data_IF_453599157407
#
_entry.id   IF_453599157407
#
_cell.length_a   1.000
_cell.length_b   1.000
_cell.length_c   1.000
_cell.angle_alpha   90.00
_cell.angle_beta   90.00
_cell.angle_gamma   90.00
#
_symmetry.space_group_name_H-M   'P 1'
#
loop_
_entity.id
_entity.type
_entity.pdbx_description
1 polymer ?
#
# COMPACT_ATOMS: atom_id res chain seq x y z
N UNK A 1 -17.89 20.98 4.02
CA UNK A 1 -17.39 20.17 4.00
C UNK A 1 -16.20 19.85 5.12
N UNK A 2 -15.98 18.94 5.76
CA UNK A 2 -14.94 19.34 6.96
C UNK A 2 -13.18 18.81 6.10
N UNK A 3 -12.51 20.07 6.95
CA UNK A 3 -11.18 19.59 6.34
C UNK A 3 -10.25 19.12 7.20
N UNK A 4 -10.01 18.15 7.02
CA UNK A 4 -10.20 16.62 7.72
C UNK A 4 -8.78 16.96 7.68
N UNK A 5 -7.46 17.69 6.92
CA UNK A 5 -5.99 17.53 6.61
C UNK A 5 -5.15 19.00 7.66
N UNK A 6 -6.23 19.43 8.23
CA UNK A 6 -5.95 20.86 8.84
C UNK A 6 -6.65 20.57 10.12
N UNK A 7 -7.10 19.99 10.62
CA UNK A 7 -7.82 19.83 11.87
C UNK A 7 -6.52 20.17 12.95
N UNK A 8 -6.74 21.25 14.05
CA UNK A 8 -5.54 22.00 14.94
C UNK A 8 -4.99 21.08 15.77
N UNK A 9 -4.77 19.62 15.78
CA UNK A 9 -4.05 18.45 16.47
C UNK A 9 -2.74 19.30 17.06
N UNK A 10 -2.39 18.68 18.35
CA UNK A 10 -1.05 18.85 19.06
C UNK A 10 0.12 18.35 17.74
N UNK A 11 1.10 18.58 17.83
CA UNK A 11 2.05 17.92 16.60
C UNK A 11 2.27 16.61 17.04
N UNK A 12 2.24 16.29 18.39
CA UNK A 12 2.27 14.29 18.58
C UNK A 12 1.17 13.72 17.95
N UNK A 13 0.11 14.67 18.15
CA UNK A 13 -1.53 13.68 17.66
C UNK A 13 -1.17 13.77 16.22
N UNK A 14 -1.03 15.10 15.51
CA UNK A 14 -1.01 14.73 14.25
C UNK A 14 0.26 13.95 13.63
N UNK A 15 1.07 13.17 14.17
CA UNK A 15 2.19 12.42 13.88
C UNK A 15 0.94 11.28 13.60
N UNK A 16 0.66 10.99 15.05
CA UNK A 16 -0.13 9.63 15.14
C UNK A 16 -1.74 9.56 13.95
N UNK A 17 -2.02 10.87 13.76
CA UNK A 17 -3.10 10.25 13.05
C UNK A 17 -3.05 10.90 11.63
N UNK A 18 -2.30 11.50 11.26
CA UNK A 18 -2.33 11.99 9.78
C UNK A 18 -1.07 11.65 9.03
N UNK A 19 -0.06 12.21 9.73
CA UNK A 19 1.37 12.68 9.14
C UNK A 19 2.18 11.31 9.16
N UNK A 20 2.59 10.65 10.25
CA UNK A 20 3.44 9.58 10.47
C UNK A 20 3.37 8.46 10.09
N UNK A 21 4.16 7.53 9.28
CA UNK A 21 3.84 5.96 8.58
C UNK A 21 2.58 5.40 9.05
N UNK A 22 2.59 4.93 10.65
CA UNK A 22 0.71 4.11 10.81
C UNK A 22 -0.04 4.96 10.43
N UNK A 23 -0.35 6.63 10.29
CA UNK A 23 -1.40 6.81 9.38
C UNK A 23 -2.18 6.19 8.54
N UNK A 24 -3.16 6.20 8.69
CA UNK A 24 -4.11 5.53 7.66
C UNK A 24 -4.47 5.94 6.39
N UNK A 25 -3.76 7.04 6.19
CA UNK A 25 -4.24 8.05 5.35
C UNK A 25 -4.39 7.63 3.58
N UNK A 26 -5.27 7.68 3.15
CA UNK A 26 -4.97 7.20 1.60
C UNK A 26 -5.32 5.77 1.52
N UNK A 27 -5.31 5.22 2.66
CA UNK A 27 -5.09 3.75 2.52
C UNK A 27 -6.63 3.14 2.65
N UNK A 28 -7.64 3.99 2.64
CA UNK A 28 -8.77 3.37 2.46
C UNK A 28 -9.33 3.62 0.98
N UNK A 29 -8.98 4.83 0.29
CA UNK A 29 -9.34 4.72 -1.09
C UNK A 29 -8.36 4.07 -1.64
N UNK A 30 -6.92 3.52 -1.31
CA UNK A 30 -6.53 2.41 -2.29
C UNK A 30 -7.61 1.25 -1.86
N UNK A 31 -7.52 0.89 -0.70
CA UNK A 31 -8.61 -0.34 -0.38
C UNK A 31 -9.63 -0.65 -1.41
N UNK A 32 -10.49 0.46 -1.74
CA UNK A 32 -11.50 0.73 -2.31
C UNK A 32 -11.38 0.51 -3.99
N UNK A 33 -10.25 1.15 -3.79
CA UNK A 33 -9.57 0.85 -5.77
C UNK A 33 -9.26 -0.34 -5.85
N UNK A 34 -8.92 -1.12 -4.83
CA UNK A 34 -8.17 -2.64 -4.89
C UNK A 34 -9.78 -3.94 -5.13
N UNK A 35 -10.59 -3.15 -4.42
CA UNK A 35 -12.10 -3.68 -4.41
C UNK A 35 -12.51 -3.50 -5.49
N UNK A 36 -12.88 -2.45 -6.55
CA UNK A 36 -13.51 -2.32 -7.45
C UNK A 36 -12.66 -3.23 -8.88
N UNK A 37 -11.02 -3.39 -8.38
CA UNK A 37 -10.58 -4.24 -9.75
C UNK A 37 -10.42 -5.75 -9.10
N UNK A 38 -11.21 -6.15 -8.12
CA UNK A 38 -11.07 -7.27 -7.91
C UNK A 38 -12.63 -8.37 -8.33
N UNK A 39 -13.43 -6.91 -8.98
CA UNK A 39 -14.63 -7.82 -9.78
C UNK A 39 -14.29 -7.96 -10.76
N UNK A 40 -13.36 -7.22 -11.55
CA UNK A 40 -13.10 -7.92 -12.66
C UNK A 40 -11.68 -9.70 -12.91
N UNK A 41 -11.06 -9.16 -11.81
CA UNK A 41 -9.90 -10.28 -11.45
C UNK A 41 -9.69 -10.49 -10.34
N UNK A 42 -8.91 -10.82 -9.30
CA UNK A 42 -8.76 -11.22 -8.20
C UNK A 42 -7.34 -10.20 -8.14
N UNK A 43 -7.21 -9.77 -6.86
CA UNK A 43 -6.57 -9.01 -6.09
C UNK A 43 -5.56 -9.30 -5.33
N UNK A 44 -4.20 -9.31 -5.61
CA UNK A 44 -2.75 -9.66 -4.56
C UNK A 44 -2.37 -8.16 -4.45
N UNK A 45 -2.25 -8.11 -3.02
CA UNK A 45 -1.71 -6.94 -2.66
C UNK A 45 -0.27 -7.46 -2.04
N UNK A 46 1.41 -6.86 -2.09
CA UNK A 46 2.31 -7.28 -1.90
C UNK A 46 2.69 -6.16 -0.89
N UNK A 47 2.70 -5.91 0.50
CA UNK A 47 3.63 -5.23 1.18
C UNK A 47 4.29 -4.76 1.94
N UNK A 48 4.96 -3.97 2.10
CA UNK A 48 5.96 -3.89 2.75
C UNK A 48 5.84 -3.67 4.31
N UNK A 49 6.18 -5.03 5.20
CA UNK A 49 5.75 -5.67 6.48
C UNK A 49 4.63 -5.95 7.00
N UNK A 50 5.09 -7.08 8.10
CA UNK A 50 3.72 -7.27 8.94
C UNK A 50 4.10 -6.96 10.37
N UNK A 51 3.29 -7.93 11.13
CA UNK A 51 3.29 -7.49 12.74
C UNK A 51 2.80 -5.95 13.16
N UNK A 52 1.76 -5.21 12.87
CA UNK A 52 1.71 -4.08 13.01
C UNK A 52 2.14 -3.26 12.14
N UNK A 53 2.52 -3.55 10.73
CA UNK A 53 3.17 -2.77 9.63
C UNK A 53 1.96 -3.07 8.38
N UNK A 54 2.81 -2.43 7.46
CA UNK A 54 1.61 -1.90 6.14
C UNK A 54 0.58 -3.16 5.69
N UNK A 55 1.10 -4.44 5.93
CA UNK A 55 -0.03 -5.52 5.37
C UNK A 55 -0.99 -5.58 6.67
N UNK A 56 -0.70 -5.26 7.69
CA UNK A 56 -1.50 -5.12 8.88
C UNK A 56 -2.77 -3.98 8.99
N UNK A 57 -2.14 -2.90 8.23
CA UNK A 57 -2.64 -1.98 8.11
C UNK A 57 -3.89 -2.04 7.00
N UNK A 58 -3.31 -2.54 5.65
CA UNK A 58 -4.14 -2.91 4.98
C UNK A 58 -5.63 -3.87 5.32
N UNK A 59 -5.35 -5.14 6.05
CA UNK A 59 -5.96 -5.94 6.33
C UNK A 59 -7.42 -4.73 7.30
N UNK A 60 -6.90 -4.39 7.86
CA UNK A 60 -7.81 -3.46 9.02
C UNK A 60 -8.98 -3.22 7.78
N UNK A 61 -8.90 -2.83 6.61
CA UNK A 61 -9.90 -2.52 5.57
C UNK A 61 -10.48 -3.73 4.72
N UNK A 62 -10.25 -4.73 4.82
CA UNK A 62 -10.22 -5.85 4.30
C UNK A 62 -11.50 -6.44 4.37
N UNK A 63 -12.80 -6.45 3.57
CA UNK A 63 -14.01 -7.05 4.19
C UNK A 63 -14.16 -8.74 3.63
N UNK A 64 -14.94 -9.07 4.38
CA UNK A 64 -15.29 -10.56 4.38
C UNK A 64 -15.40 -11.31 2.71
N UNK A 65 -16.04 -10.32 1.75
CA UNK A 65 -16.44 -11.08 0.30
C UNK A 65 -15.55 -10.23 -0.49
N UNK A 66 -14.33 -9.51 -0.08
CA UNK A 66 -13.35 -8.98 -1.05
C UNK A 66 -12.51 -9.84 -1.58
N UNK A 67 -12.45 -9.82 -3.15
CA UNK A 67 -11.38 -10.94 -3.90
C UNK A 67 -9.95 -10.41 -3.76
N UNK A 68 -9.21 -10.41 -2.61
CA UNK A 68 -8.31 -9.36 -2.40
C UNK A 68 -7.35 -10.86 -1.84
N UNK A 69 -6.17 -10.51 -1.84
CA UNK A 69 -5.19 -11.52 -0.90
C UNK A 69 -4.21 -10.28 -0.73
N UNK A 70 -3.87 -10.02 0.56
CA UNK A 70 -2.38 -9.02 1.40
C UNK A 70 -0.99 -10.55 1.83
N UNK A 71 -0.44 -9.90 1.17
CA UNK A 71 1.35 -10.28 1.50
C UNK A 71 1.65 -9.56 2.07
N UNK A 72 2.63 -9.49 3.59
CA UNK A 72 2.75 -8.81 4.34
C UNK A 72 4.93 -9.79 3.96
N UNK A 73 5.49 -8.57 3.55
CA UNK A 73 6.96 -8.84 3.71
C UNK A 73 7.69 -8.28 4.22
N UNK A 74 9.06 -8.95 5.64
CA UNK A 74 9.68 -8.02 5.97
C UNK A 74 11.12 -8.92 5.98
N UNK A 75 12.30 -8.21 5.14
CA UNK A 75 11.98 -7.45 4.21
C UNK A 75 11.13 -7.61 3.12
N UNK A 76 10.76 -6.51 1.86
CA UNK A 76 10.82 -6.58 0.89
C UNK A 76 11.21 -6.30 -0.30
N UNK A 77 11.83 -7.28 -1.09
CA UNK A 77 12.90 -7.34 -1.92
C UNK A 77 12.78 -7.62 -3.11
N UNK A 78 14.17 -7.83 -4.25
CA UNK A 78 13.48 -8.13 -5.39
C UNK A 78 13.49 -9.56 -5.33
N UNK A 79 13.79 -10.30 -4.70
CA UNK A 79 13.32 -11.80 -4.47
C UNK A 79 12.01 -11.95 -4.00
N UNK A 80 11.51 -11.17 -3.52
CA UNK A 80 10.29 -11.49 -2.82
C UNK A 80 9.51 -10.95 -4.25
N UNK A 81 9.12 -10.02 -4.91
CA UNK A 81 8.97 -9.55 -6.17
C UNK A 81 8.87 -10.41 -6.86
N UNK A 82 10.06 -11.12 -7.18
CA UNK A 82 10.31 -12.29 -8.56
C UNK A 82 9.41 -13.58 -8.62
N UNK A 83 9.70 -13.77 -7.27
CA UNK A 83 8.65 -15.04 -6.78
C UNK A 83 7.38 -14.52 -6.68
N UNK A 84 6.88 -13.47 -6.76
CA UNK A 84 5.15 -13.80 -7.20
C UNK A 84 4.68 -13.12 -8.60
N UNK A 85 5.63 -12.83 -9.35
CA UNK A 85 5.66 -12.83 -10.63
C UNK A 85 4.57 -13.59 -11.25
N UNK A 86 4.59 -15.00 -11.24
CA UNK A 86 3.49 -16.45 -11.46
C UNK A 86 2.28 -15.72 -11.24
N UNK A 87 2.05 -14.75 -10.62
CA UNK A 87 0.93 -14.58 -9.71
C UNK A 87 0.16 -13.60 -10.63
N UNK A 88 1.05 -13.07 -11.91
CA UNK A 88 0.50 -11.99 -12.96
C UNK A 88 -0.47 -12.68 -13.66
N UNK A 89 -0.25 -13.88 -13.71
CA UNK A 89 -1.23 -14.90 -14.96
C UNK A 89 -2.78 -14.86 -14.79
N UNK A 90 -2.90 -14.79 -13.32
CA UNK A 90 -4.52 -14.64 -12.42
C UNK A 90 -4.74 -13.89 -11.75
N UNK A 91 -3.96 -13.08 -11.34
CA UNK A 91 -4.27 -11.70 -10.73
C UNK A 91 -3.97 -9.88 -11.11
N UNK A 92 -4.42 -9.27 -10.69
CA UNK A 92 -3.80 -7.94 -10.60
C UNK A 92 -2.98 -7.72 -9.40
N UNK A 93 -1.88 -7.57 -9.28
CA UNK A 93 -0.71 -7.43 -8.60
C UNK A 93 -0.36 -6.16 -8.09
N UNK A 94 -0.34 -5.59 -6.96
CA UNK A 94 0.39 -4.11 -6.44
C UNK A 94 0.99 -4.27 -5.13
N UNK A 95 1.97 -3.76 -5.66
CA UNK A 95 2.97 -3.65 -4.51
C UNK A 95 2.93 -2.61 -3.62
N UNK A 96 3.00 -2.50 -2.54
CA UNK A 96 2.70 -1.16 -1.31
C UNK A 96 3.97 -1.20 -0.68
N UNK A 97 4.95 -0.31 -0.31
CA UNK A 97 5.55 0.57 0.46
C UNK A 97 5.91 1.61 1.08
N UNK A 98 5.47 1.72 2.43
CA UNK A 98 5.47 1.70 3.67
C UNK A 98 6.68 2.96 3.94
N UNK A 99 7.57 2.73 4.09
CA UNK A 99 9.23 3.18 4.30
C UNK A 99 9.79 3.22 3.32
N UNK A 100 10.31 2.70 2.09
CA UNK A 100 11.28 2.93 1.48
C UNK A 100 11.21 3.92 0.25
N UNK A 101 11.78 4.64 0.37
CA UNK A 101 11.47 5.71 -0.71
C UNK A 101 12.73 5.46 -1.81
N UNK A 102 13.66 4.66 -2.57
CA UNK A 102 14.43 4.27 -3.39
C UNK A 102 14.31 3.07 -3.99
N UNK A 103 13.83 3.04 -5.21
CA UNK A 103 13.43 1.73 -5.84
C UNK A 103 14.56 1.64 -6.95
N UNK A 104 15.24 0.25 -6.92
CA UNK A 104 16.23 -0.24 -8.16
C UNK A 104 15.91 -0.16 -9.51
N UNK A 105 16.22 0.22 -10.72
CA UNK A 105 15.38 -0.08 -11.62
C UNK A 105 15.28 -1.23 -12.48
N UNK A 106 16.27 -1.95 -12.03
CA UNK A 106 15.92 -3.36 -12.41
C UNK A 106 14.64 -4.17 -11.44
N UNK A 107 14.55 -3.73 -10.65
CA UNK A 107 12.99 -4.23 -10.06
C UNK A 107 11.61 -3.95 -11.13
N UNK A 108 10.96 -5.53 -10.83
CA UNK A 108 9.56 -5.91 -12.21
C UNK A 108 8.65 -4.79 -11.39
N UNK A 109 8.71 -3.88 -11.46
CA UNK A 109 8.13 -2.38 -10.63
C UNK A 109 7.78 -1.15 -11.59
N UNK A 110 6.58 -1.46 -11.69
CA UNK A 110 5.72 -0.10 -12.62
C UNK A 110 5.12 0.65 -11.70
N UNK A 111 5.44 2.33 -11.66
CA UNK A 111 5.01 3.34 -11.21
C UNK A 111 3.06 3.33 -11.04
N UNK A 112 2.86 3.35 -10.08
CA UNK A 112 1.16 3.39 -10.11
C UNK A 112 0.38 4.77 -9.49
N UNK A 113 1.09 4.70 -7.93
CA UNK A 113 0.36 5.88 -7.37
C UNK A 113 1.44 6.38 -6.16
N UNK A 114 1.36 7.59 -5.88
CA UNK A 114 2.13 8.10 -4.68
C UNK A 114 1.13 8.79 -3.67
N UNK A 115 0.97 8.10 -2.76
CA UNK A 115 0.02 8.72 -1.75
C UNK A 115 0.63 9.54 -0.47
N UNK A 116 0.62 11.31 -0.82
CA UNK A 116 1.45 12.07 0.05
C UNK A 116 0.33 12.52 1.54
N UNK A 117 1.11 12.02 2.64
CA UNK A 117 0.65 12.84 3.79
C UNK A 117 0.35 14.12 3.93
N UNK A 118 -0.99 14.42 4.89
CA UNK A 118 -0.62 15.71 4.92
C UNK A 118 0.61 16.04 5.86
N UNK A 119 1.11 17.43 5.56
CA UNK A 119 2.59 18.26 5.84
C UNK A 119 4.09 17.49 5.13
N UNK A 120 3.18 16.41 4.30
CA UNK A 120 4.66 16.10 3.06
C UNK A 120 5.79 15.15 4.18
N UNK A 121 5.43 14.73 5.43
CA UNK A 121 6.30 13.95 6.39
C UNK A 121 6.36 12.46 6.11
N UNK A 122 5.57 11.55 5.45
CA UNK A 122 5.54 10.12 4.92
C UNK A 122 4.97 9.95 3.36
N UNK A 123 5.18 9.38 3.01
CA UNK A 123 4.46 9.12 1.41
C UNK A 123 4.56 7.23 1.47
N UNK A 124 3.27 6.95 0.64
CA UNK A 124 3.27 5.62 0.46
C UNK A 124 3.35 5.50 -1.10
N UNK A 125 4.37 4.66 -1.48
CA UNK A 125 4.55 4.41 -2.41
C UNK A 125 4.04 2.91 -3.22
N UNK A 126 3.21 3.12 -4.16
CA UNK A 126 2.28 1.54 -5.17
C UNK A 126 2.66 1.61 -5.79
N UNK A 127 3.06 0.30 -6.62
CA UNK A 127 3.56 -0.09 -7.89
C UNK A 127 2.35 -0.91 -8.34
N UNK A 128 3.02 -1.24 -9.91
CA UNK A 128 1.99 -2.84 -10.43
C UNK A 128 3.26 -3.08 -10.51
N UNK A 129 2.81 -4.87 -9.69
CA UNK A 129 3.91 -5.59 -10.65
C UNK A 129 4.27 -5.98 -11.31
N UNK A 130 5.51 -6.20 -12.49
CA UNK A 130 5.38 -5.83 -13.84
C UNK A 130 5.92 -6.68 -14.48
N UNK A 131 6.47 -7.58 -15.27
CA UNK A 131 7.75 -8.26 -15.90
C UNK A 131 7.74 -6.97 -16.84
N UNK A 132 9.50 -6.83 -16.36
CA UNK A 132 10.35 -5.60 -17.34
C UNK A 132 10.95 -6.44 -18.76
#
# INVERSE_FOLDING_TARGET
MFDYKNIPFPEVDRGQYLEGWPAGWGIKEFMDFARAQSETKPVVIIAEGNFGMAADVLDVFLKRNDKITIKGYWPLGEEQLRENLSLLKDNHVYVFFSHQETFPPNWPLKEFKTIEKPGGKSTFRIFELALL
#
